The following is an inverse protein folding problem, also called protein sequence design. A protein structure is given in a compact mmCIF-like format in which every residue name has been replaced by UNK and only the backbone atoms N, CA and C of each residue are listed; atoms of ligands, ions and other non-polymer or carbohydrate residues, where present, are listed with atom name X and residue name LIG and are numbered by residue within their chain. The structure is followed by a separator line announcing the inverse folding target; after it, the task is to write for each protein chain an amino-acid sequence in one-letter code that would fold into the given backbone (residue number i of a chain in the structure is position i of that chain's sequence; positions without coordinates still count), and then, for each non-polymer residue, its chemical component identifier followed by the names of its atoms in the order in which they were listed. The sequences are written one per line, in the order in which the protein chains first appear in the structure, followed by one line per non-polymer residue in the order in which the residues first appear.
data_IF_677682186920
#
_entry.id   IF_677682186920
#
_cell.length_a   1.000
_cell.length_b   1.000
_cell.length_c   1.000
_cell.angle_alpha   90.00
_cell.angle_beta   90.00
_cell.angle_gamma   90.00
#
_symmetry.space_group_name_H-M   'P 1'
#
loop_
_entity.id
_entity.type
_entity.pdbx_description
1 polymer ?
#
# COMPACT_ATOMS: atom_id res chain seq x y z
N UNK A 1 -36.23 35.30 16.18
CA UNK A 1 -36.40 34.73 18.00
C UNK A 1 -35.21 33.96 17.51
N UNK A 2 -34.13 34.53 18.27
CA UNK A 2 -33.16 33.82 18.40
C UNK A 2 -33.86 32.03 19.56
N UNK A 3 -33.41 30.87 19.53
CA UNK A 3 -33.63 29.96 20.25
C UNK A 3 -32.97 29.78 21.48
N UNK A 4 -34.16 30.28 22.21
CA UNK A 4 -33.20 30.10 23.73
C UNK A 4 -33.12 28.94 24.30
N UNK A 5 -33.61 27.95 24.16
CA UNK A 5 -33.14 26.90 23.93
C UNK A 5 -31.69 26.37 23.74
N UNK A 6 -31.12 26.44 22.82
CA UNK A 6 -29.94 26.44 22.10
C UNK A 6 -29.17 27.49 22.28
N UNK A 7 -29.38 28.50 23.06
CA UNK A 7 -28.60 29.52 23.69
C UNK A 7 -28.03 28.73 25.05
N UNK A 8 -29.21 28.07 26.18
CA UNK A 8 -29.08 27.25 26.99
C UNK A 8 -28.20 26.12 27.13
N UNK A 9 -27.66 25.43 25.89
CA UNK A 9 -26.61 24.48 26.13
C UNK A 9 -25.89 24.68 25.68
N UNK A 10 -25.27 26.13 24.62
CA UNK A 10 -23.80 26.55 24.58
C UNK A 10 -23.58 27.38 25.61
N UNK A 11 -24.43 27.62 27.03
CA UNK A 11 -23.46 28.42 27.82
C UNK A 11 -23.28 27.29 28.97
N UNK A 12 -23.55 26.28 28.46
CA UNK A 12 -23.03 24.87 29.83
C UNK A 12 -21.44 24.68 29.49
N UNK A 13 -20.99 24.94 28.11
CA UNK A 13 -19.46 24.79 28.15
C UNK A 13 -19.04 26.26 28.28
N UNK A 14 -19.40 27.01 28.86
CA UNK A 14 -18.88 28.49 29.37
C UNK A 14 -18.51 28.01 30.90
N UNK A 15 -18.93 26.59 31.44
CA UNK A 15 -19.07 26.38 32.48
C UNK A 15 -20.36 26.83 33.24
N UNK A 16 -20.93 27.09 32.61
CA UNK A 16 -22.65 27.41 33.64
C UNK A 16 -23.09 26.49 34.03
N UNK A 17 -24.03 26.21 35.02
CA UNK A 17 -24.82 25.02 35.08
C UNK A 17 -26.30 25.40 34.31
N UNK A 18 -26.90 24.63 34.40
CA UNK A 18 -28.52 24.54 33.40
C UNK A 18 -29.21 26.00 34.06
N UNK A 19 -29.38 25.85 35.50
CA UNK A 19 -29.92 27.04 36.18
C UNK A 19 -29.44 28.14 36.08
N UNK A 20 -28.26 28.45 35.70
CA UNK A 20 -27.27 29.55 35.58
C UNK A 20 -27.29 30.28 34.19
N UNK A 21 -27.36 29.20 33.35
CA UNK A 21 -27.60 29.67 31.88
C UNK A 21 -29.05 30.00 31.78
N UNK A 22 -29.93 29.39 32.31
CA UNK A 22 -31.42 30.01 32.15
C UNK A 22 -31.56 30.87 32.72
N UNK A 23 -30.96 31.34 33.81
CA UNK A 23 -31.14 32.84 34.67
C UNK A 23 -30.22 33.68 33.92
N UNK A 24 -29.60 33.46 33.53
CA UNK A 24 -28.90 34.74 32.45
C UNK A 24 -29.27 35.03 31.16
N UNK A 25 -29.58 33.57 30.50
CA UNK A 25 -30.48 34.18 29.08
C UNK A 25 -31.93 34.79 29.26
N UNK A 26 -32.48 34.71 30.33
CA UNK A 26 -33.64 35.23 31.19
C UNK A 26 -33.46 36.77 31.61
N UNK A 27 -31.93 37.31 31.95
CA UNK A 27 -31.56 38.26 32.10
C UNK A 27 -31.20 39.35 30.89
N UNK A 28 -30.56 38.62 30.19
CA UNK A 28 -30.47 39.26 28.54
C UNK A 28 -31.66 39.66 28.04
N UNK A 29 -32.57 38.76 28.09
CA UNK A 29 -33.79 39.08 27.09
C UNK A 29 -34.81 39.77 27.72
N UNK A 30 -35.10 40.13 29.29
CA UNK A 30 -36.09 40.72 29.22
C UNK A 30 -35.59 42.27 30.40
N UNK A 31 -34.03 42.35 30.13
CA UNK A 31 -33.95 43.55 31.01
C UNK A 31 -33.63 43.28 32.54
N UNK A 32 -33.66 44.52 33.68
CA UNK A 32 -33.75 44.38 34.72
C UNK A 32 -35.20 44.09 35.64
N UNK A 33 -34.74 43.09 36.36
CA UNK A 33 -35.98 42.27 36.45
C UNK A 33 -36.03 41.80 38.29
N UNK A 34 -37.20 41.38 39.02
CA UNK A 34 -37.08 41.39 40.07
C UNK A 34 -36.44 40.02 40.43
N UNK A 35 -35.66 39.18 41.59
CA UNK A 35 -35.69 37.63 41.49
C UNK A 35 -36.80 37.23 41.39
N UNK A 36 -38.17 37.58 41.79
CA UNK A 36 -39.14 36.55 41.95
C UNK A 36 -39.79 36.53 40.40
N UNK A 37 -39.97 37.74 39.40
CA UNK A 37 -40.05 37.64 38.03
C UNK A 37 -38.98 36.83 37.16
N UNK A 38 -37.66 36.75 37.77
CA UNK A 38 -36.88 36.30 36.82
C UNK A 38 -36.95 34.74 37.01
N UNK A 39 -37.24 33.93 38.51
CA UNK A 39 -37.92 32.71 38.76
C UNK A 39 -38.98 32.30 37.48
N UNK A 40 -39.87 33.61 37.75
CA UNK A 40 -40.97 33.08 36.82
C UNK A 40 -40.67 32.47 35.01
N UNK A 41 -39.96 33.67 34.93
CA UNK A 41 -39.76 33.61 33.62
C UNK A 41 -38.07 32.85 33.03
N UNK A 42 -37.68 32.49 33.89
CA UNK A 42 -36.47 31.38 33.62
C UNK A 42 -37.15 30.12 33.59
N UNK A 43 -37.90 30.22 34.59
CA UNK A 43 -38.56 28.68 35.03
C UNK A 43 -37.70 28.02 35.94
N UNK A 44 -37.08 28.47 36.84
CA UNK A 44 -36.37 28.17 37.84
C UNK A 44 -37.26 27.93 38.85
N UNK A 45 -36.95 27.21 39.97
CA UNK A 45 -37.99 27.34 41.45
C UNK A 45 -37.74 27.78 42.16
N UNK A 46 -38.14 29.07 42.98
CA UNK A 46 -37.99 29.55 43.80
C UNK A 46 -37.28 29.77 44.50
N UNK A 47 -37.03 28.34 45.34
CA UNK A 47 -35.89 28.01 46.43
C UNK A 47 -34.57 27.84 45.83
N UNK A 48 -34.36 27.81 44.47
CA UNK A 48 -33.40 28.14 44.04
C UNK A 48 -32.75 29.17 42.80
N UNK A 49 -33.71 30.42 42.99
CA UNK A 49 -33.28 31.46 42.31
C UNK A 49 -32.29 32.40 43.14
N UNK A 50 -32.33 32.46 44.06
CA UNK A 50 -31.20 33.12 44.87
C UNK A 50 -29.67 32.71 44.89
N UNK A 51 -29.72 31.26 45.31
CA UNK A 51 -28.48 30.83 45.55
C UNK A 51 -27.93 30.54 43.62
N UNK A 52 -29.11 30.79 42.97
CA UNK A 52 -28.19 31.08 41.16
C UNK A 52 -28.26 32.20 40.65
N UNK A 53 -28.57 32.87 41.26
CA UNK A 53 -28.47 34.92 41.47
C UNK A 53 -27.31 34.99 41.98
N UNK A 54 -26.72 34.34 43.30
CA UNK A 54 -25.44 34.45 43.75
C UNK A 54 -24.37 34.41 42.88
N UNK A 55 -24.48 32.60 42.54
CA UNK A 55 -23.13 32.59 41.60
C UNK A 55 -22.77 33.14 40.22
N UNK A 56 -24.50 33.31 39.56
CA UNK A 56 -24.05 34.40 38.63
C UNK A 56 -23.49 35.51 38.96
N UNK A 57 -23.37 36.23 40.09
CA UNK A 57 -22.83 37.45 40.68
C UNK A 57 -21.56 37.32 41.15
N UNK A 58 -21.10 35.67 41.10
CA UNK A 58 -19.42 35.38 41.75
C UNK A 58 -19.03 35.43 40.56
N UNK A 59 -19.42 34.64 39.43
CA UNK A 59 -19.07 34.78 38.20
C UNK A 59 -19.20 36.20 37.35
N UNK A 60 -19.00 37.01 38.24
CA UNK A 60 -19.01 38.76 37.39
C UNK A 60 -20.37 38.41 36.33
N UNK A 61 -21.34 37.97 36.19
CA UNK A 61 -22.24 37.42 34.81
C UNK A 61 -23.34 38.57 35.18
N UNK A 62 -23.92 38.41 36.19
CA UNK A 62 -24.71 39.42 37.01
C UNK A 62 -24.81 40.12 37.89
N UNK A 63 -25.75 41.25 37.92
CA UNK A 63 -25.64 42.35 39.48
C UNK A 63 -26.82 42.23 40.05
N UNK A 64 -26.23 42.57 41.32
CA UNK A 64 -28.04 42.46 41.90
C UNK A 64 -27.62 43.48 43.23
N UNK A 65 -29.25 44.14 42.87
CA UNK A 65 -29.01 45.60 44.03
C UNK A 65 -29.76 44.84 44.97
N UNK A 66 -29.11 45.66 46.12
CA UNK A 66 -29.94 46.19 47.60
C UNK A 66 -30.94 46.43 47.77
N UNK A 67 -32.16 46.41 46.63
CA UNK A 67 -33.11 47.31 47.24
C UNK A 67 -33.92 46.61 47.41
N UNK A 68 -35.46 46.87 47.84
CA UNK A 68 -36.48 45.78 48.30
C UNK A 68 -37.78 46.52 47.20
N UNK A 69 -37.67 45.82 45.68
CA UNK A 69 -37.30 44.15 45.85
C UNK A 69 -35.97 44.12 45.25
N UNK A 70 -35.67 43.12 45.31
CA UNK A 70 -34.31 42.97 44.84
C UNK A 70 -34.04 42.79 43.43
N UNK A 71 -33.20 43.99 42.84
CA UNK A 71 -33.41 43.60 41.57
C UNK A 71 -32.09 42.79 40.99
N UNK A 72 -32.34 42.27 39.55
CA UNK A 72 -31.29 41.67 38.96
C UNK A 72 -30.82 41.94 37.60
N UNK A 73 -29.88 42.16 37.02
CA UNK A 73 -29.22 43.22 35.51
C UNK A 73 -27.91 41.47 35.21
N UNK A 74 -28.51 41.13 34.09
CA UNK A 74 -27.21 40.90 33.46
C UNK A 74 -25.88 41.78 32.97
N UNK A 75 -25.32 41.14 33.37
CA UNK A 75 -23.61 41.86 32.44
C UNK A 75 -23.61 41.22 31.05
N UNK A 76 -23.37 42.51 30.30
CA UNK A 76 -23.35 42.28 28.65
C UNK A 76 -22.55 41.10 28.31
N UNK A 77 -22.61 39.90 27.32
CA UNK A 77 -21.86 38.93 26.88
C UNK A 77 -20.87 39.48 26.80
N UNK A 78 -20.37 40.11 25.98
CA UNK A 78 -19.32 41.17 25.43
C UNK A 78 -18.38 41.15 26.46
N UNK A 79 -18.43 42.20 27.85
CA UNK A 79 -17.91 41.55 29.33
C UNK A 79 -17.98 40.68 30.24
N UNK A 80 -19.46 40.07 29.42
CA UNK A 80 -18.83 38.73 30.67
C UNK A 80 -17.87 37.52 30.31
N UNK A 81 -18.26 37.29 28.65
CA UNK A 81 -17.65 36.39 28.69
C UNK A 81 -16.18 36.52 28.04
N UNK A 82 -15.82 38.03 27.98
CA UNK A 82 -13.98 37.96 27.39
C UNK A 82 -13.35 37.70 28.34
N UNK A 83 -12.88 37.78 29.55
CA UNK A 83 -12.14 37.19 30.55
C UNK A 83 -11.95 35.76 30.48
N UNK A 84 -13.16 35.03 30.18
CA UNK A 84 -13.28 33.46 30.26
C UNK A 84 -12.69 33.14 28.72
N UNK A 85 -13.17 33.52 28.09
CA UNK A 85 -12.12 33.19 26.47
C UNK A 85 -10.80 33.69 26.40
N UNK A 86 -10.39 34.25 27.20
CA UNK A 86 -9.23 35.23 26.98
C UNK A 86 -8.09 34.08 27.94
N UNK A 87 -8.56 33.47 29.18
CA UNK A 87 -8.12 33.06 29.81
C UNK A 87 -7.95 31.36 29.28
N UNK A 88 -9.29 30.96 28.22
CA UNK A 88 -8.83 29.84 27.59
C UNK A 88 -7.95 29.49 27.03
N UNK A 89 -8.28 30.98 25.99
CA UNK A 89 -6.75 31.09 24.79
C UNK A 89 -5.64 30.79 25.31
N UNK A 90 -5.43 31.43 26.57
CA UNK A 90 -3.85 31.79 27.08
C UNK A 90 -3.57 30.37 27.52
N UNK A 91 -4.53 29.42 28.23
CA UNK A 91 -4.29 28.20 28.73
C UNK A 91 -4.20 27.21 27.58
N UNK A 92 -4.61 27.11 26.09
CA UNK A 92 -4.18 26.54 24.52
C UNK A 92 -2.63 26.82 24.42
N UNK A 93 -2.61 28.44 24.63
CA UNK A 93 -1.17 29.36 23.73
C UNK A 93 -0.02 28.57 25.22
N UNK A 94 -0.19 28.54 26.68
CA UNK A 94 0.73 27.90 27.55
C UNK A 94 1.09 26.25 27.18
N UNK A 95 -0.02 25.79 26.66
CA UNK A 95 -0.17 24.03 26.47
C UNK A 95 0.78 23.82 25.48
N UNK A 96 -0.06 24.63 24.27
CA UNK A 96 1.34 24.81 22.54
C UNK A 96 2.71 25.07 23.05
N UNK A 97 2.77 26.14 23.94
CA UNK A 97 4.18 26.49 23.94
C UNK A 97 5.01 25.45 24.75
N UNK A 98 4.36 24.54 26.07
CA UNK A 98 5.37 23.60 26.55
C UNK A 98 5.58 22.81 25.75
N UNK A 99 4.63 22.11 24.89
CA UNK A 99 4.66 21.35 23.93
C UNK A 99 6.10 21.13 22.84
N UNK A 100 5.66 22.49 22.13
CA UNK A 100 7.39 22.93 21.65
C UNK A 100 8.23 22.98 22.74
N UNK A 101 8.10 23.86 23.72
CA UNK A 101 9.75 24.06 24.72
C UNK A 101 9.92 21.94 25.11
N UNK A 102 9.11 21.11 25.41
CA UNK A 102 9.70 19.48 25.09
C UNK A 102 10.38 19.14 24.07
N UNK A 103 9.51 19.68 22.98
CA UNK A 103 10.44 18.97 21.48
C UNK A 103 11.54 19.89 21.39
N UNK A 104 11.63 20.96 21.54
CA UNK A 104 12.84 21.44 21.37
C UNK A 104 14.10 20.74 22.69
N UNK A 105 13.44 20.73 23.98
CA UNK A 105 14.62 19.91 24.93
C UNK A 105 14.65 18.79 24.44
N UNK A 106 13.76 17.63 23.77
CA UNK A 106 14.09 16.23 23.29
C UNK A 106 14.90 16.41 22.48
N UNK A 107 15.23 17.56 21.64
CA UNK A 107 16.30 17.70 20.20
C UNK A 107 17.50 17.59 20.66
N UNK A 108 17.63 18.86 22.15
CA UNK A 108 18.49 18.91 22.40
C UNK A 108 18.96 17.61 23.23
N UNK A 109 18.64 17.45 23.84
CA UNK A 109 18.91 16.13 24.59
C UNK A 109 19.54 14.96 23.82
N UNK A 110 19.00 15.03 22.10
CA UNK A 110 18.89 14.04 21.34
C UNK A 110 21.05 14.24 20.54
N UNK A 111 20.94 15.21 20.63
CA UNK A 111 22.49 15.94 20.25
C UNK A 111 23.89 15.69 20.94
N UNK A 112 23.06 16.13 22.42
CA UNK A 112 24.40 15.65 23.13
C UNK A 112 24.34 13.99 23.67
N UNK A 113 23.69 13.06 23.35
CA UNK A 113 23.99 11.53 23.25
C UNK A 113 25.21 11.44 22.18
N UNK A 114 24.59 11.08 21.29
CA UNK A 114 25.46 11.40 19.85
C UNK A 114 24.95 9.96 19.33
N UNK A 115 23.67 9.63 19.66
CA UNK A 115 22.63 8.53 19.32
C UNK A 115 21.05 9.31 19.70
N UNK A 116 20.63 8.83 18.16
CA UNK A 116 19.31 9.04 17.74
C UNK A 116 18.45 8.38 18.32
N UNK A 117 17.63 7.64 19.45
CA UNK A 117 16.85 7.06 19.57
C UNK A 117 15.50 6.79 18.74
N UNK A 118 15.41 6.25 17.57
CA UNK A 118 14.66 6.07 17.42
C UNK A 118 13.61 4.77 17.04
N UNK A 119 12.05 5.30 17.41
CA UNK A 119 11.00 4.02 18.42
C UNK A 119 10.36 3.92 16.89
N UNK A 120 9.95 2.58 16.45
CA UNK A 120 8.97 2.45 15.75
C UNK A 120 7.99 2.24 16.24
N UNK A 121 6.53 1.24 15.56
CA UNK A 121 5.46 1.62 16.50
C UNK A 121 4.97 0.58 15.49
N UNK A 122 4.93 -0.28 16.76
CA UNK A 122 4.29 -2.39 16.82
C UNK A 122 2.99 -2.16 16.65
N UNK A 123 2.39 -2.71 15.45
CA UNK A 123 1.07 -3.34 15.32
C UNK A 123 0.69 -4.80 15.73
N UNK A 124 -0.66 -4.94 16.59
CA UNK A 124 -1.01 -6.08 16.55
C UNK A 124 -1.64 -6.54 15.18
N UNK A 125 -1.60 -7.66 15.15
CA UNK A 125 -1.86 -8.59 13.91
C UNK A 125 -3.74 -7.87 13.05
N UNK A 126 -4.30 -7.47 13.73
CA UNK A 126 -5.48 -6.89 13.59
C UNK A 126 -5.80 -5.62 13.18
N UNK A 127 -4.58 -4.81 13.31
CA UNK A 127 -4.67 -3.64 12.96
C UNK A 127 -3.96 -3.30 11.93
N UNK A 128 -3.09 -4.27 11.23
CA UNK A 128 -2.14 -4.23 10.25
C UNK A 128 -2.67 -4.06 9.05
N UNK A 129 -4.11 -4.30 8.74
CA UNK A 129 -4.90 -4.31 7.27
C UNK A 129 -4.97 -2.58 7.36
N UNK A 130 -5.87 -2.51 8.56
CA UNK A 130 -6.56 -1.06 8.66
C UNK A 130 -5.19 0.03 8.52
N UNK A 131 -4.25 -0.38 9.05
CA UNK A 131 -3.00 0.54 8.89
C UNK A 131 -2.19 0.26 7.22
N UNK A 132 -2.63 -0.62 6.69
CA UNK A 132 -1.85 -0.67 5.38
C UNK A 132 -3.07 -0.18 4.49
N UNK A 133 -4.20 -0.06 4.87
CA UNK A 133 -5.48 0.58 3.97
C UNK A 133 -4.87 2.05 4.10
N UNK A 134 -4.46 2.77 5.13
CA UNK A 134 -4.21 4.20 5.81
C UNK A 134 -3.03 4.55 5.27
N UNK A 135 -1.92 3.57 4.87
CA UNK A 135 -0.75 4.00 4.29
C UNK A 135 -1.07 3.89 2.91
N UNK A 136 -1.65 2.66 2.27
CA UNK A 136 -1.87 2.96 0.97
C UNK A 136 -2.51 4.40 0.22
N UNK A 137 -3.51 4.68 0.77
CA UNK A 137 -4.67 5.84 1.06
C UNK A 137 -3.12 7.13 0.95
N UNK A 138 -2.70 7.05 1.73
CA UNK A 138 -1.80 8.72 2.30
C UNK A 138 -0.47 8.37 1.14
N UNK A 139 -0.54 7.26 0.55
CA UNK A 139 0.71 7.41 -0.79
C UNK A 139 0.49 8.39 -1.55
N UNK A 140 2.01 9.84 -2.01
CA UNK A 140 1.82 10.00 -3.35
C UNK A 140 2.55 9.94 -4.71
N UNK A 141 3.28 9.18 -4.61
CA UNK A 141 4.90 8.56 -6.02
C UNK A 141 4.36 7.39 -6.10
N UNK A 142 4.83 6.55 -5.04
CA UNK A 142 5.38 5.09 -4.98
C UNK A 142 5.06 4.59 -3.82
N UNK A 143 4.58 2.93 -4.43
CA UNK A 143 4.34 1.99 -3.91
C UNK A 143 5.27 0.53 -4.02
N UNK A 144 5.92 0.19 -3.01
CA UNK A 144 7.08 -0.75 -3.86
C UNK A 144 6.93 -1.89 -2.52
N UNK A 145 5.97 -3.32 -2.73
CA UNK A 145 5.54 -4.34 -2.24
C UNK A 145 6.33 -5.71 -2.47
N UNK A 146 6.99 -6.44 -1.34
CA UNK A 146 7.19 -7.54 -1.19
C UNK A 146 6.26 -8.32 0.10
N UNK A 147 5.66 -9.31 -0.93
CA UNK A 147 3.90 -10.20 -0.14
C UNK A 147 4.36 -11.56 -0.28
N UNK A 148 4.67 -12.67 0.82
CA UNK A 148 3.82 -13.76 0.65
C UNK A 148 2.64 -14.17 0.33
N UNK A 149 2.22 -15.32 0.56
CA UNK A 149 0.55 -15.39 0.07
C UNK A 149 -0.51 -14.94 1.21
N UNK A 150 0.51 -14.45 2.35
CA UNK A 150 -0.51 -13.92 3.66
C UNK A 150 -0.34 -12.65 3.02
N UNK A 151 0.47 -11.79 3.41
CA UNK A 151 0.50 -10.41 2.57
C UNK A 151 0.27 -9.83 1.29
N UNK A 152 -0.10 -11.40 0.41
CA UNK A 152 -0.89 -11.11 -0.97
C UNK A 152 -2.02 -11.14 -0.74
N UNK A 153 -2.46 -11.54 0.27
CA UNK A 153 -4.17 -11.78 0.84
C UNK A 153 -4.21 -10.32 1.24
N UNK A 154 -3.92 -9.94 2.26
CA UNK A 154 -4.04 -8.59 2.43
C UNK A 154 -3.99 -7.57 1.38
N UNK A 155 -3.33 -7.49 0.68
CA UNK A 155 -3.11 -6.98 -0.48
C UNK A 155 -4.50 -6.65 -0.91
N UNK A 156 -4.41 -7.77 -1.64
CA UNK A 156 -6.61 -7.99 -2.01
C UNK A 156 -7.49 -7.47 -1.55
N UNK A 157 -7.38 -7.71 -0.52
CA UNK A 157 -8.36 -6.69 0.37
C UNK A 157 -8.49 -5.22 0.35
N UNK A 158 -7.45 -4.60 -0.27
CA UNK A 158 -6.75 -3.35 -0.55
C UNK A 158 -7.45 -2.81 -1.56
N UNK A 159 -8.16 -3.60 -2.24
CA UNK A 159 -8.90 -3.30 -4.10
C UNK A 159 -8.99 -1.97 -3.94
N UNK A 160 -9.68 -0.69 -3.51
CA UNK A 160 -10.45 -0.01 -3.29
C UNK A 160 -9.33 1.18 -3.18
N UNK A 161 -8.73 0.92 -1.91
CA UNK A 161 -7.40 1.86 -2.38
C UNK A 161 -6.46 1.58 -2.98
N UNK A 162 -6.00 0.75 -3.95
CA UNK A 162 -5.27 0.40 -4.84
C UNK A 162 -5.77 0.86 -6.13
N UNK A 163 -7.03 0.79 -6.65
CA UNK A 163 -8.08 1.78 -7.22
C UNK A 163 -7.41 3.37 -7.08
N UNK A 164 -7.98 3.69 -6.23
CA UNK A 164 -7.22 5.07 -5.67
C UNK A 164 -5.89 6.09 -5.92
N UNK A 165 -5.03 4.95 -5.80
CA UNK A 165 -3.53 5.41 -6.24
C UNK A 165 -3.53 5.28 -7.73
N UNK A 166 -4.26 4.06 -8.26
CA UNK A 166 -4.15 3.98 -9.38
C UNK A 166 -4.50 5.40 -10.43
N UNK A 167 -5.89 6.02 -10.06
CA UNK A 167 -6.70 7.08 -10.46
C UNK A 167 -5.58 8.04 -10.35
N UNK A 168 -4.85 8.18 -9.30
CA UNK A 168 -3.37 9.47 -9.07
C UNK A 168 -2.52 9.05 -9.79
N UNK A 169 -2.31 8.37 -11.00
CA UNK A 169 -0.93 7.86 -11.36
C UNK A 169 0.56 7.56 -10.76
N UNK A 170 -0.10 6.57 -9.46
CA UNK A 170 1.05 6.09 -8.76
C UNK A 170 1.81 4.83 -9.66
N UNK A 171 3.01 4.70 -9.18
CA UNK A 171 4.13 3.61 -9.46
C UNK A 171 3.90 2.46 -8.40
N UNK A 172 3.13 1.56 -8.73
CA UNK A 172 3.25 0.47 -7.47
C UNK A 172 3.23 -0.86 -8.82
N UNK A 173 4.50 -1.50 -7.75
CA UNK A 173 5.37 -2.25 -7.61
C UNK A 173 5.26 -3.55 -6.96
N UNK A 174 4.60 -4.76 -6.83
CA UNK A 174 4.57 -5.52 -6.28
C UNK A 174 5.59 -7.28 -6.49
N UNK A 175 6.05 -7.67 -5.78
CA UNK A 175 6.71 -8.90 -5.62
C UNK A 175 5.98 -9.71 -5.02
N UNK A 176 5.78 -11.23 -5.64
CA UNK A 176 4.91 -12.08 -4.97
C UNK A 176 5.53 -13.34 -5.18
N UNK A 177 5.55 -14.47 -4.55
CA UNK A 177 5.86 -15.81 -4.28
C UNK A 177 5.12 -16.11 -5.59
N UNK A 178 6.17 -17.05 -6.63
CA UNK A 178 6.21 -18.01 -7.87
C UNK A 178 4.33 -18.53 -7.50
N UNK A 179 3.80 -18.99 -6.29
CA UNK A 179 2.87 -19.94 -5.68
C UNK A 179 1.73 -18.77 -6.21
N UNK A 180 1.91 -17.47 -5.88
CA UNK A 180 0.31 -16.82 -5.95
C UNK A 180 0.45 -16.25 -7.56
N UNK A 181 1.01 -16.71 -8.42
CA UNK A 181 0.69 -16.51 -9.95
C UNK A 181 -0.64 -17.37 -10.65
N UNK A 182 -1.23 -16.42 -11.22
CA UNK A 182 -3.03 -16.66 -10.85
C UNK A 182 -3.70 -17.27 -9.92
N UNK A 183 -2.94 -16.92 -8.45
CA UNK A 183 -4.15 -17.24 -7.30
C UNK A 183 -5.62 -16.16 -7.47
N UNK A 184 -5.92 -16.39 -6.22
CA UNK A 184 -7.11 -15.79 -6.04
C UNK A 184 -6.92 -13.86 -5.96
N UNK A 185 -6.54 -14.25 -5.26
CA UNK A 185 -5.46 -12.75 -4.58
C UNK A 185 -4.82 -12.04 -5.89
N UNK A 186 -4.30 -12.46 -6.78
CA UNK A 186 -3.69 -11.95 -7.97
C UNK A 186 -5.10 -11.54 -9.19
N UNK A 187 -5.52 -12.13 -9.16
CA UNK A 187 -6.85 -11.99 -9.62
C UNK A 187 -7.81 -10.71 -9.08
N UNK A 188 -7.91 -10.73 -7.90
CA UNK A 188 -8.30 -9.39 -7.21
C UNK A 188 -7.76 -8.11 -7.47
N UNK A 189 -5.85 -8.38 -7.50
CA UNK A 189 -5.48 -7.11 -8.02
C UNK A 189 -5.63 -6.25 -9.00
N UNK A 190 -6.14 -5.02 -9.14
CA UNK A 190 -6.07 -4.37 -10.13
C UNK A 190 -5.60 -4.20 -11.47
N UNK A 191 -6.07 -4.44 -12.50
CA UNK A 191 -4.88 -4.22 -13.75
C UNK A 191 -4.39 -2.33 -13.65
N UNK A 192 -3.51 -2.19 -14.34
CA UNK A 192 -2.27 -1.68 -13.78
C UNK A 192 -1.10 -1.42 -12.75
N UNK A 193 -1.62 -2.14 -11.92
CA UNK A 193 -0.23 -2.42 -11.04
C UNK A 193 0.68 -3.82 -11.75
N UNK A 194 2.32 -3.25 -11.56
CA UNK A 194 3.35 -4.07 -11.57
C UNK A 194 3.61 -5.22 -10.80
N UNK A 195 2.99 -6.39 -11.55
CA UNK A 195 3.55 -7.90 -10.34
C UNK A 195 4.61 -8.84 -11.17
N UNK A 196 5.86 -8.74 -10.47
CA UNK A 196 7.04 -10.16 -10.91
C UNK A 196 6.92 -10.88 -9.60
N UNK A 197 7.36 -11.89 -10.15
CA UNK A 197 7.42 -13.28 -9.35
C UNK A 197 8.88 -13.77 -8.91
N UNK A 198 8.91 -13.58 -7.49
CA UNK A 198 10.44 -14.25 -7.06
C UNK A 198 10.23 -14.53 -5.97
N UNK A 199 11.67 -15.38 -5.42
CA UNK A 199 11.50 -15.61 -4.56
C UNK A 199 11.60 -14.57 -3.15
N UNK A 200 11.05 -14.44 -2.21
CA UNK A 200 11.48 -13.50 -1.27
C UNK A 200 11.07 -14.19 0.70
N UNK A 201 11.44 -13.05 1.43
CA UNK A 201 12.28 -13.47 2.69
C UNK A 201 11.21 -12.89 3.50
N UNK A 202 10.77 -12.43 3.54
CA UNK A 202 9.58 -11.04 3.96
C UNK A 202 8.78 -10.31 3.64
N UNK A 203 7.55 -10.07 4.39
CA UNK A 203 6.78 -9.49 3.87
C UNK A 203 7.30 -7.86 4.28
N UNK A 204 6.93 -7.01 3.37
CA UNK A 204 7.74 -5.38 3.58
C UNK A 204 7.02 -4.39 2.40
N UNK A 205 6.62 -3.37 3.11
CA UNK A 205 5.68 -2.68 2.26
C UNK A 205 6.24 -0.99 2.31
N UNK A 206 6.77 -0.28 1.36
CA UNK A 206 7.50 0.82 1.08
C UNK A 206 6.75 1.72 -0.03
N UNK A 207 6.59 2.77 1.25
CA UNK A 207 5.31 3.63 0.35
C UNK A 207 6.55 5.29 0.68
N UNK A 208 6.30 5.86 -0.48
CA UNK A 208 6.95 6.92 -0.80
C UNK A 208 8.32 6.72 -0.57
N UNK A 209 9.36 6.14 -0.21
CA UNK A 209 10.31 5.99 -0.35
C UNK A 209 10.47 6.89 1.27
N UNK A 210 9.42 7.05 2.08
CA UNK A 210 9.43 7.52 3.39
C UNK A 210 8.82 7.05 4.57
N UNK A 211 8.14 6.09 4.20
CA UNK A 211 7.58 4.85 5.20
C UNK A 211 7.93 3.58 5.04
N UNK A 212 7.86 2.73 5.70
CA UNK A 212 8.08 0.90 5.73
C UNK A 212 7.29 0.88 6.94
N UNK A 213 6.25 -0.71 6.31
CA UNK A 213 5.55 -1.73 6.67
C UNK A 213 6.62 -3.08 6.78
N UNK A 214 6.81 -3.31 8.02
CA UNK A 214 6.77 -4.74 7.96
C UNK A 214 6.30 -5.80 8.93
N UNK A 215 5.75 -6.73 8.06
CA UNK A 215 4.80 -7.56 8.69
C UNK A 215 5.87 -9.27 9.05
N UNK A 216 5.55 -9.35 10.19
CA UNK A 216 6.31 -10.97 10.53
C UNK A 216 5.19 -11.88 10.02
N UNK A 217 5.98 -12.46 9.08
CA UNK A 217 5.10 -14.08 8.63
C UNK A 217 4.55 -15.29 9.40
N UNK A 218 4.95 -15.23 10.85
CA UNK A 218 4.59 -16.08 11.56
C UNK A 218 4.01 -15.98 12.29
N UNK A 219 3.68 -14.69 13.22
CA UNK A 219 2.44 -14.02 13.86
C UNK A 219 1.52 -12.73 13.39
N UNK A 220 1.92 -12.56 12.19
CA UNK A 220 1.27 -11.12 11.22
C UNK A 220 1.08 -9.94 11.85
N UNK A 221 2.63 -10.02 13.27
CA UNK A 221 2.40 -8.71 13.54
C UNK A 221 2.84 -7.83 12.87
N UNK A 222 2.74 -6.44 12.58
CA UNK A 222 3.25 -5.31 11.95
C UNK A 222 4.10 -4.37 12.79
N UNK A 223 5.28 -3.88 11.73
CA UNK A 223 5.66 -2.75 12.62
C UNK A 223 6.01 -1.77 11.63
N UNK A 224 6.36 -0.42 11.75
CA UNK A 224 5.82 0.68 11.01
C UNK A 224 7.07 1.79 11.34
N UNK A 225 7.86 1.57 10.16
CA UNK A 225 9.32 2.37 10.42
C UNK A 225 9.66 3.46 9.70
N UNK A 226 10.12 4.69 10.13
CA UNK A 226 10.64 5.82 8.54
C UNK A 226 11.57 5.34 7.96
N UNK A 227 11.51 5.25 6.51
CA UNK A 227 12.48 4.43 5.52
C UNK A 227 13.36 6.03 5.72
N UNK A 228 13.87 6.75 5.92
CA UNK A 228 14.91 7.61 6.32
C UNK A 228 15.95 7.05 7.34
N UNK A 229 15.63 5.75 7.99
CA UNK A 229 16.64 5.25 8.69
C UNK A 229 17.13 4.49 7.87
N UNK A 230 18.35 4.19 8.29
CA UNK A 230 19.62 2.50 7.06
C UNK A 230 18.47 1.84 6.87
N UNK A 231 17.71 1.10 7.66
CA UNK A 231 16.44 0.54 7.40
C UNK A 231 15.85 0.77 6.02
N UNK A 232 15.37 1.65 5.86
CA UNK A 232 14.54 1.40 4.92
C UNK A 232 15.42 2.04 3.41
N UNK A 233 16.38 2.68 3.61
CA UNK A 233 17.67 2.47 2.44
C UNK A 233 17.61 1.11 1.82
N UNK A 234 18.14 -0.02 3.04
CA UNK A 234 18.49 -0.76 2.97
C UNK A 234 17.49 -1.95 2.18
N UNK A 235 16.29 -1.86 2.51
CA UNK A 235 14.69 -2.39 2.40
C UNK A 235 14.35 -2.38 0.50
N UNK A 236 14.77 -0.81 0.35
CA UNK A 236 14.48 -0.05 -0.91
C UNK A 236 15.98 -0.80 -1.85
N UNK A 237 16.76 -1.16 -1.41
CA UNK A 237 18.05 -1.32 -2.33
C UNK A 237 17.73 -3.09 -2.47
N UNK A 238 17.52 -3.91 -0.99
CA UNK A 238 16.92 -5.14 -1.71
C UNK A 238 15.28 -5.28 -2.38
N UNK A 239 14.65 -4.56 -2.77
CA UNK A 239 13.70 -4.71 -3.28
C UNK A 239 14.18 -4.50 -4.92
N UNK A 240 14.62 -3.64 -5.21
CA UNK A 240 15.22 -2.74 -6.14
C UNK A 240 15.98 -4.38 -6.97
N UNK A 241 16.70 -4.99 -6.01
CA UNK A 241 17.71 -6.19 -6.86
C UNK A 241 16.67 -7.53 -7.16
N UNK A 242 15.93 -7.53 -5.96
CA UNK A 242 15.34 -8.36 -6.18
C UNK A 242 14.05 -8.07 -7.73
N UNK A 243 13.80 -7.18 -7.92
CA UNK A 243 13.10 -6.59 -8.77
C UNK A 243 13.19 -6.85 -10.29
N UNK A 244 15.02 -6.81 -10.68
CA UNK A 244 15.56 -6.57 -11.77
C UNK A 244 15.17 -7.55 -12.43
N UNK A 245 15.59 -8.48 -11.15
CA UNK A 245 16.08 -10.77 -11.72
C UNK A 245 14.66 -11.17 -11.83
N UNK A 246 13.60 -10.46 -11.08
CA UNK A 246 12.24 -10.97 -11.12
C UNK A 246 11.50 -11.30 -12.05
N UNK A 247 10.79 -12.07 -12.61
CA UNK A 247 9.63 -12.81 -13.32
C UNK A 247 8.78 -11.78 -13.62
N UNK A 248 8.43 -11.14 -15.13
CA UNK A 248 7.11 -10.39 -15.15
C UNK A 248 5.62 -11.19 -15.29
N UNK A 249 4.91 -11.07 -14.58
CA UNK A 249 3.68 -12.01 -14.91
C UNK A 249 2.41 -11.86 -15.48
N UNK A 250 2.25 -10.64 -15.95
CA UNK A 250 1.20 -10.27 -17.37
C UNK A 250 1.11 -11.59 -18.05
N UNK A 251 2.08 -11.86 -18.99
CA UNK A 251 2.23 -12.80 -20.09
C UNK A 251 1.71 -14.17 -19.34
N UNK A 252 1.58 -14.56 -17.87
CA UNK A 252 0.85 -15.18 -17.32
C UNK A 252 -0.55 -15.49 -17.23
N UNK A 253 -1.06 -14.00 -16.83
CA UNK A 253 -2.33 -13.69 -15.99
C UNK A 253 -3.72 -14.64 -16.46
N UNK A 254 -3.62 -15.42 -17.86
CA UNK A 254 -4.73 -15.84 -18.15
C UNK A 254 -4.50 -17.05 -18.14
N UNK A 255 -3.35 -17.81 -18.05
CA UNK A 255 -2.98 -19.17 -18.16
C UNK A 255 -3.60 -20.10 -16.63
N UNK A 256 -3.52 -21.10 -16.53
CA UNK A 256 -4.14 -21.85 -15.48
C UNK A 256 -2.08 -22.17 -14.50
N UNK A 257 -2.91 -21.86 -13.05
CA UNK A 257 -2.08 -21.59 -12.30
C UNK A 257 -1.12 -23.23 -12.19
N UNK A 258 -1.02 -24.29 -12.81
CA UNK A 258 0.16 -25.07 -13.02
C UNK A 258 0.95 -25.09 -14.23
N UNK A 259 0.12 -24.19 -15.33
CA UNK A 259 1.09 -23.76 -16.43
C UNK A 259 1.82 -22.61 -15.93
N UNK A 260 1.47 -21.39 -15.46
CA UNK A 260 2.26 -20.18 -14.78
C UNK A 260 3.25 -20.96 -14.07
N UNK A 261 2.96 -21.85 -13.38
CA UNK A 261 3.98 -22.48 -12.43
C UNK A 261 5.29 -23.68 -13.40
N UNK A 262 5.24 -23.95 -14.54
CA UNK A 262 5.89 -24.16 -14.60
C UNK A 262 6.79 -23.98 -15.70
N UNK A 263 5.82 -22.76 -16.56
CA UNK A 263 6.48 -21.81 -17.53
C UNK A 263 7.62 -21.14 -16.45
N UNK A 264 7.15 -20.77 -14.88
CA UNK A 264 8.36 -20.00 -14.01
C UNK A 264 9.52 -20.63 -13.73
N UNK A 265 8.74 -21.96 -13.70
CA UNK A 265 9.81 -23.46 -12.90
C UNK A 265 11.32 -23.31 -14.45
N UNK A 266 10.59 -23.23 -15.58
CA UNK A 266 11.51 -23.35 -16.97
C UNK A 266 12.21 -22.43 -17.25
N UNK A 267 12.00 -20.90 -16.80
CA UNK A 267 12.59 -19.52 -17.31
C UNK A 267 14.00 -19.83 -15.59
N UNK A 268 13.66 -20.23 -14.38
CA UNK A 268 14.36 -20.04 -13.40
C UNK A 268 15.90 -21.52 -13.90
N UNK A 269 14.76 -22.82 -14.34
CA UNK A 269 15.91 -23.17 -14.63
C UNK A 269 17.40 -23.21 -15.74
N UNK A 270 16.56 -22.52 -16.94
CA UNK A 270 17.70 -22.04 -17.97
C UNK A 270 18.29 -21.22 -17.12
N UNK A 271 17.75 -19.90 -16.47
CA UNK A 271 18.22 -18.64 -16.09
C UNK A 271 19.80 -18.92 -15.02
N UNK A 272 19.05 -20.13 -14.36
CA UNK A 272 20.40 -20.62 -13.04
C UNK A 272 21.45 -21.12 -13.47
N UNK A 273 21.05 -22.12 -14.46
CA UNK A 273 21.87 -23.65 -14.95
C UNK A 273 21.94 -23.40 -16.55
N UNK A 274 21.26 -22.63 -16.90
CA UNK A 274 21.49 -23.14 -18.92
C UNK A 274 23.07 -22.87 -19.29
N UNK A 275 23.72 -21.15 -18.41
CA UNK A 275 25.02 -21.30 -18.98
C UNK A 275 26.37 -22.44 -18.57
N UNK A 276 26.14 -23.00 -17.56
CA UNK A 276 26.68 -24.01 -16.76
C UNK A 276 26.84 -25.23 -17.46
N UNK A 277 25.21 -25.95 -18.14
CA UNK A 277 24.92 -26.69 -18.70
C UNK A 277 25.77 -26.68 -20.42
N UNK A 278 25.26 -25.45 -20.54
CA UNK A 278 26.21 -24.89 -22.30
C UNK A 278 28.00 -24.98 -22.10
N UNK A 279 28.76 -24.69 -21.12
CA UNK A 279 30.21 -24.56 -20.70
C UNK A 279 30.06 -26.26 -20.49
N UNK A 280 29.65 -26.85 -20.09
CA UNK A 280 30.10 -28.43 -20.19
C UNK A 280 30.05 -29.20 -21.08
N UNK A 281 28.98 -28.93 -21.96
CA UNK A 281 28.81 -29.67 -22.97
C UNK A 281 29.54 -29.66 -24.05
N UNK A 282 30.42 -28.21 -23.85
CA UNK A 282 31.58 -27.53 -24.74
C UNK A 282 32.83 -29.21 -24.54
N UNK A 283 32.81 -28.82 -23.08
CA UNK A 283 34.14 -29.61 -22.42
C UNK A 283 33.97 -30.70 -23.40
N UNK A 284 33.35 -31.57 -22.77
CA UNK A 284 32.81 -33.17 -22.90
C UNK A 284 32.87 -33.54 -24.18
N UNK A 285 32.50 -32.85 -25.37
CA UNK A 285 32.42 -33.83 -26.89
C UNK A 285 33.15 -33.04 -28.08
N UNK A 286 33.66 -33.14 -28.76
CA UNK A 286 34.36 -32.48 -29.72
C UNK A 286 32.82 -31.80 -31.04
N UNK A 287 31.74 -32.25 -30.59
CA UNK A 287 30.69 -31.64 -30.79
C UNK A 287 29.73 -31.37 -30.31
N UNK A 288 29.78 -30.01 -30.29
CA UNK A 288 28.98 -29.37 -28.53
C UNK A 288 27.51 -29.74 -28.96
N UNK A 289 26.88 -30.34 -28.37
CA UNK A 289 25.31 -30.57 -28.39
C UNK A 289 24.87 -29.87 -27.61
N UNK A 290 24.31 -28.22 -28.29
CA UNK A 290 23.59 -27.47 -27.42
C UNK A 290 21.87 -27.47 -26.73
N UNK A 291 21.32 -29.26 -26.94
CA UNK A 291 20.53 -29.66 -26.35
C UNK A 291 20.05 -29.02 -25.08
N UNK A 292 19.06 -27.91 -24.93
CA UNK A 292 18.51 -27.10 -23.82
C UNK A 292 17.69 -27.44 -23.64
N UNK A 293 16.91 -28.86 -24.22
CA UNK A 293 15.80 -29.42 -23.88
C UNK A 293 16.01 -31.04 -22.82
N UNK A 294 17.35 -31.52 -23.25
CA UNK A 294 17.79 -32.07 -22.22
C UNK A 294 17.84 -31.83 -20.67
N UNK A 295 18.40 -30.44 -20.67
CA UNK A 295 18.74 -29.50 -19.41
C UNK A 295 17.30 -29.80 -18.51
N UNK A 296 16.52 -29.09 -19.84
CA UNK A 296 14.37 -29.17 -18.88
C UNK A 296 14.36 -30.80 -18.27
N UNK A 297 15.07 -32.14 -18.92
CA UNK A 297 14.43 -33.26 -18.59
C UNK A 297 15.08 -33.36 -17.42
N UNK A 298 16.65 -32.93 -17.46
CA UNK A 298 17.23 -33.50 -16.22
C UNK A 298 17.13 -33.15 -15.17
N UNK A 299 16.33 -31.63 -14.73
CA UNK A 299 15.51 -31.35 -13.66
C UNK A 299 13.79 -31.53 -13.56
N UNK A 300 13.49 -32.65 -14.00
CA UNK A 300 12.37 -32.74 -13.86
C UNK A 300 10.94 -32.33 -14.56
N UNK A 301 11.23 -31.44 -15.57
CA UNK A 301 10.54 -30.91 -16.55
C UNK A 301 9.67 -31.65 -17.73
N UNK A 302 8.90 -31.97 -17.93
CA UNK A 302 9.02 -32.75 -19.09
C UNK A 302 7.31 -32.53 -19.78
N UNK A 303 7.81 -31.71 -21.44
CA UNK A 303 6.68 -31.33 -22.08
C UNK A 303 6.44 -32.32 -23.31
N UNK A 304 6.98 -33.56 -23.32
CA UNK A 304 7.00 -34.31 -23.94
C UNK A 304 4.96 -34.79 -24.38
N UNK A 305 4.36 -34.82 -22.83
CA UNK A 305 3.10 -35.14 -23.17
C UNK A 305 2.38 -34.31 -23.36
N UNK A 306 3.12 -33.04 -23.41
CA UNK A 306 1.88 -31.88 -24.05
C UNK A 306 1.29 -31.62 -25.26
N UNK A 307 0.30 -30.78 -26.38
CA UNK A 307 0.01 -30.58 -27.34
C UNK A 307 1.10 -29.63 -28.00
N UNK A 308 1.02 -29.90 -29.59
CA UNK A 308 1.79 -28.80 -30.14
C UNK A 308 1.63 -27.58 -29.36
N UNK A 309 0.09 -27.13 -29.72
CA UNK A 309 -0.60 -26.01 -28.97
C UNK A 309 -0.08 -25.48 -28.15
N UNK A 310 -0.17 -26.40 -26.71
CA UNK A 310 0.31 -26.24 -25.47
C UNK A 310 1.52 -25.77 -25.83
N UNK A 311 2.51 -25.80 -26.35
CA UNK A 311 4.10 -26.00 -26.01
C UNK A 311 4.39 -24.60 -26.93
N UNK A 312 3.87 -24.25 -28.20
CA UNK A 312 3.63 -23.04 -28.62
C UNK A 312 3.04 -22.12 -27.78
N UNK A 313 2.12 -22.28 -26.77
CA UNK A 313 1.50 -21.19 -25.82
C UNK A 313 2.69 -20.91 -24.56
N UNK A 314 3.12 -22.00 -24.08
CA UNK A 314 4.23 -21.93 -23.46
C UNK A 314 5.64 -20.92 -23.46
N UNK A 315 5.41 -21.42 -24.96
CA UNK A 315 6.95 -20.85 -25.57
C UNK A 315 6.76 -19.49 -25.96
N UNK A 316 5.48 -19.13 -26.11
CA UNK A 316 4.76 -17.86 -26.16
C UNK A 316 5.29 -16.99 -25.01
N UNK A 317 4.46 -17.31 -24.05
CA UNK A 317 4.69 -16.88 -22.67
C UNK A 317 6.08 -16.87 -22.54
N UNK A 318 7.07 -17.47 -22.67
CA UNK A 318 8.57 -17.70 -22.12
C UNK A 318 9.05 -16.31 -23.33
N UNK A 319 8.65 -16.37 -24.41
CA UNK A 319 9.03 -15.36 -25.04
C UNK A 319 8.79 -14.08 -24.77
N UNK A 320 7.61 -13.79 -24.40
CA UNK A 320 7.65 -12.28 -23.91
C UNK A 320 7.60 -12.28 -22.78
N UNK A 321 8.30 -12.63 -21.70
CA UNK A 321 8.42 -12.70 -20.48
C UNK A 321 10.44 -12.24 -20.83
N UNK A 322 10.43 -13.61 -20.99
CA UNK A 322 12.09 -13.12 -21.36
C UNK A 322 12.70 -12.26 -22.17
N UNK A 323 11.94 -11.95 -23.86
CA UNK A 323 12.96 -11.48 -24.23
C UNK A 323 12.24 -10.23 -25.26
N UNK A 324 10.50 -10.27 -24.37
CA UNK A 324 9.40 -9.07 -25.59
C UNK A 324 9.07 -9.50 -26.62
N UNK A 325 9.07 -11.03 -26.93
CA UNK A 325 8.84 -11.69 -28.10
C UNK A 325 7.73 -12.61 -28.02
N UNK A 326 7.76 -12.95 -29.36
CA UNK A 326 6.29 -14.38 -29.56
C UNK A 326 6.74 -15.29 -30.39
N UNK A 327 5.69 -16.47 -30.38
CA UNK A 327 5.61 -17.56 -30.99
C UNK A 327 4.39 -17.71 -31.61
N UNK A 328 4.88 -17.78 -33.13
CA UNK A 328 3.50 -18.07 -34.48
C UNK A 328 3.40 -19.24 -34.70
N UNK A 329 2.40 -19.99 -34.54
CA UNK A 329 2.33 -21.35 -35.59
C UNK A 329 1.38 -20.83 -36.54
N UNK A 330 1.85 -20.94 -37.78
CA UNK A 330 0.85 -21.59 -38.75
C UNK A 330 0.72 -22.59 -39.32
N UNK A 331 -0.23 -23.35 -38.40
CA UNK A 331 -1.24 -24.67 -38.91
C UNK A 331 -0.81 -25.12 -40.80
N UNK A 332 -1.58 -23.85 -41.70
CA UNK A 332 -1.26 -24.86 -43.13
C UNK A 332 0.01 -24.98 -43.34
N UNK A 333 1.43 -23.53 -43.16
CA UNK A 333 2.69 -23.51 -43.54
C UNK A 333 3.50 -24.66 -42.77
N UNK A 334 3.12 -25.56 -41.81
CA UNK A 334 3.76 -26.01 -40.94
C UNK A 334 5.00 -25.02 -40.31
N UNK A 335 4.94 -23.84 -40.51
CA UNK A 335 5.94 -22.98 -40.26
C UNK A 335 5.43 -22.51 -38.93
N UNK A 336 6.89 -22.38 -37.84
CA UNK A 336 6.82 -21.63 -36.42
C UNK A 336 8.03 -20.28 -36.90
N UNK A 337 7.20 -19.00 -36.41
CA UNK A 337 7.69 -17.93 -36.60
C UNK A 337 7.97 -17.63 -34.98
N UNK A 338 9.31 -17.03 -34.75
CA UNK A 338 9.73 -17.16 -33.87
C UNK A 338 10.41 -15.01 -33.61
N UNK A 339 10.03 -14.50 -33.10
CA UNK A 339 10.47 -13.08 -32.99
C UNK A 339 10.82 -12.43 -31.58
N UNK A 340 11.95 -11.91 -31.37
CA UNK A 340 12.83 -11.43 -30.15
C UNK A 340 12.53 -9.91 -31.09
N UNK A 341 12.47 -8.83 -30.03
CA UNK A 341 12.94 -7.38 -30.11
C UNK A 341 14.50 -7.71 -29.49
N UNK A 342 14.63 -8.67 -28.64
CA UNK A 342 16.26 -8.18 -28.20
C UNK A 342 17.42 -8.69 -28.98
N UNK A 343 18.27 -7.95 -29.77
CA UNK A 343 19.25 -8.24 -30.59
C UNK A 343 20.52 -8.84 -29.99
N UNK A 344 20.49 -9.81 -29.37
CA UNK A 344 21.73 -10.26 -28.00
C UNK A 344 21.37 -11.87 -28.17
N UNK A 345 21.16 -12.38 -29.04
CA UNK A 345 20.95 -14.35 -29.08
C UNK A 345 19.89 -14.50 -27.83
N UNK A 346 19.36 -14.14 -27.16
CA UNK A 346 18.73 -14.59 -25.99
C UNK A 346 17.48 -15.33 -25.72
N UNK A 347 16.75 -15.37 -27.83
CA UNK A 347 15.87 -16.35 -28.49
C UNK A 347 16.35 -17.46 -28.39
N UNK A 348 17.85 -17.64 -28.85
CA UNK A 348 18.43 -18.94 -29.22
C UNK A 348 18.38 -19.94 -28.06
N UNK A 349 18.22 -19.46 -26.71
CA UNK A 349 18.12 -20.31 -25.74
C UNK A 349 16.41 -21.39 -25.91
N UNK A 350 15.62 -20.49 -25.97
CA UNK A 350 14.24 -20.88 -25.91
C UNK A 350 14.34 -21.34 -27.32
N UNK A 351 14.41 -20.81 -28.33
CA UNK A 351 14.50 -21.71 -29.89
C UNK A 351 14.95 -23.45 -29.60
N UNK A 352 16.19 -23.57 -28.94
CA UNK A 352 16.86 -24.25 -28.80
C UNK A 352 16.02 -25.94 -27.82
N UNK A 353 15.20 -25.07 -26.92
CA UNK A 353 13.88 -26.04 -26.21
C UNK A 353 12.94 -26.38 -26.72
N UNK A 354 12.78 -25.35 -27.89
CA UNK A 354 11.24 -25.49 -28.47
C UNK A 354 11.85 -26.75 -29.91
N UNK A 355 12.86 -26.70 -30.32
CA UNK A 355 13.30 -27.44 -31.36
C UNK A 355 13.49 -29.00 -30.99
N UNK A 356 14.49 -29.05 -29.63
CA UNK A 356 14.98 -30.41 -29.05
C UNK A 356 13.38 -30.64 -28.40
N UNK A 357 12.49 -30.40 -28.36
CA UNK A 357 10.73 -30.67 -28.08
C UNK A 357 10.28 -31.54 -29.31
N UNK A 358 10.37 -30.38 -30.24
CA UNK A 358 9.56 -31.02 -31.62
C UNK A 358 10.07 -32.51 -31.86
N UNK A 359 11.85 -32.61 -32.22
CA UNK A 359 11.86 -33.64 -32.80
C UNK A 359 11.95 -34.81 -31.69
N UNK A 360 11.47 -34.77 -30.58
CA UNK A 360 11.26 -35.79 -29.58
C UNK A 360 9.91 -35.78 -29.71
N UNK A 361 8.98 -35.23 -30.13
CA UNK A 361 7.58 -35.80 -30.32
C UNK A 361 7.85 -36.42 -31.95
N UNK A 362 8.76 -36.52 -32.74
CA UNK A 362 8.79 -37.04 -34.03
C UNK A 362 9.32 -35.93 -34.95
N UNK A 363 9.04 -34.84 -34.92
CA UNK A 363 9.17 -33.96 -35.96
C UNK A 363 10.33 -33.78 -36.66
N UNK A 364 10.28 -33.49 -37.77
CA UNK A 364 11.60 -33.12 -38.28
C UNK A 364 11.46 -31.46 -38.72
N UNK A 365 12.77 -30.52 -38.03
CA UNK A 365 12.83 -29.45 -37.71
C UNK A 365 13.96 -28.95 -38.85
N UNK A 366 13.74 -27.75 -39.37
CA UNK A 366 14.48 -27.28 -40.94
C UNK A 366 14.31 -25.77 -39.71
N UNK A 367 15.44 -24.99 -39.64
CA UNK A 367 15.56 -23.65 -38.57
C UNK A 367 16.45 -22.77 -39.62
N UNK A 368 15.95 -21.69 -39.84
CA UNK A 368 16.50 -20.80 -40.47
C UNK A 368 16.70 -19.63 -39.65
N UNK A 369 17.79 -19.02 -39.28
CA UNK A 369 17.83 -17.62 -38.36
C UNK A 369 18.13 -16.15 -39.26
N UNK A 370 17.48 -15.48 -39.14
CA UNK A 370 17.71 -14.11 -39.49
C UNK A 370 17.94 -13.11 -38.43
N UNK A 371 19.29 -12.11 -38.40
CA UNK A 371 19.27 -10.85 -37.09
C UNK A 371 19.40 -9.83 -38.23
N UNK A 372 18.87 -8.75 -38.00
CA UNK A 372 17.97 -7.70 -38.32
C UNK A 372 18.89 -6.65 -37.39
N UNK A 373 19.78 -5.61 -37.04
CA UNK A 373 20.11 -4.95 -35.97
C UNK A 373 18.81 -3.93 -35.66
N UNK A 374 18.50 -3.49 -36.70
CA UNK A 374 17.48 -2.72 -36.63
C UNK A 374 15.85 -3.32 -36.23
N UNK A 375 15.88 -4.26 -36.75
CA UNK A 375 14.02 -4.98 -36.19
C UNK A 375 13.90 -6.34 -35.34
N UNK A 376 15.11 -6.53 -34.77
CA UNK A 376 15.36 -7.65 -33.85
C UNK A 376 15.63 -9.08 -34.82
N UNK A 377 15.22 -10.17 -33.74
CA UNK A 377 15.79 -11.55 -34.14
C UNK A 377 14.41 -11.87 -34.40
N UNK A 378 14.79 -12.77 -35.78
CA UNK A 378 13.20 -13.45 -36.38
C UNK A 378 14.51 -14.72 -36.90
N UNK A 379 13.21 -15.96 -36.11
CA UNK A 379 13.43 -17.53 -36.92
C UNK A 379 12.53 -17.88 -37.14
N UNK A 380 12.28 -18.75 -38.29
CA UNK A 380 11.91 -19.42 -38.47
C UNK A 380 12.23 -21.31 -38.59
N UNK A 381 11.26 -21.88 -37.98
CA UNK A 381 11.26 -23.35 -37.93
C UNK A 381 10.22 -23.71 -38.79
N UNK A 382 10.72 -24.68 -39.78
CA UNK A 382 9.92 -25.60 -40.59
C UNK A 382 9.94 -26.34 -40.01
N UNK A 383 8.29 -27.58 -39.74
CA UNK A 383 8.11 -28.76 -39.00
C UNK A 383 7.54 -29.63 -40.35
N UNK A 384 7.95 -30.68 -40.40
CA UNK A 384 7.58 -32.29 -41.11
C UNK A 384 7.30 -32.92 -40.19
N UNK A 385 6.19 -33.69 -39.89
CA UNK A 385 5.98 -35.45 -39.25
C UNK A 385 6.78 -36.33 -39.84
N UNK A 386 7.54 -37.11 -39.69
CA UNK A 386 8.43 -38.20 -40.00
C UNK A 386 7.22 -39.42 -40.31
#
# INVERSE_FOLDING_TARGET
MVNEHALTVSLEEFGLSKYEAQAYVSLIAKGTISAGELAYYSEIPRTKIYPTLLKLENKKLAMISKSKPIMCTAIAPEDAFDGIIHEQINKVTAMNTLVSNLKKASEESRKSRGSEEKKYFELSANNVLAQLQTMIEGSKSTIKIMADQWGFGLLAECKEQLLSVLRRNLDVKVLVLPTEICSESYRTIPEGIEIRASEITQNCFIFDETELLMINNNNGKGAIFSSTEILGSNQEKVFSNIWKNAIKTRALADMTKAEAQEIYKIIKTVNETGLMYILNSTIISKKPEFDMFKLLEKNGINLKPKSLDDIIEIMDAIMQITCSGHVNFEANTKNITIESKLNSGHSLLWISILDGCLQKQGYKTRTIYQNNSNKGEKVHIKISKN
#
